data_IF_309647763062
#
_entry.id   IF_309647763062
#
_cell.length_a   1.000
_cell.length_b   1.000
_cell.length_c   1.000
_cell.angle_alpha   90.00
_cell.angle_beta   90.00
_cell.angle_gamma   90.00
#
_symmetry.space_group_name_H-M   'P 1'
#
loop_
_entity.id
_entity.type
_entity.pdbx_description
1 polymer ?
#
# COMPACT_ATOMS: atom_id res chain seq x y z
N UNK A 1 11.56 -1.14 -3.79
CA UNK A 1 10.21 -1.44 -2.86
C UNK A 1 10.93 -1.82 -1.28
N UNK A 2 11.98 -2.82 -1.78
CA UNK A 2 12.50 -3.66 0.08
C UNK A 2 13.19 -2.62 0.51
N UNK A 3 13.56 -1.93 0.01
CA UNK A 3 14.35 -1.09 1.25
C UNK A 3 13.42 0.44 1.75
N UNK A 4 12.51 0.41 0.91
CA UNK A 4 11.22 1.54 1.59
C UNK A 4 10.66 0.73 2.85
N UNK A 5 10.30 -0.62 2.44
CA UNK A 5 9.31 -1.59 3.46
C UNK A 5 10.50 -1.43 4.69
N UNK A 6 11.22 -2.19 4.49
CA UNK A 6 12.49 -2.50 5.47
C UNK A 6 12.48 -0.85 6.43
N UNK A 7 12.59 0.17 5.86
CA UNK A 7 12.72 1.36 6.44
C UNK A 7 11.67 1.53 7.29
N UNK A 8 10.51 1.37 6.34
CA UNK A 8 9.27 2.07 7.03
C UNK A 8 8.94 0.94 8.51
N UNK A 9 9.31 -0.32 7.69
CA UNK A 9 8.83 -1.15 9.37
C UNK A 9 10.13 -0.98 10.50
N UNK A 10 10.99 -0.44 10.22
CA UNK A 10 12.16 0.25 11.28
C UNK A 10 11.79 1.52 11.85
N UNK A 11 11.25 2.29 11.14
CA UNK A 11 10.50 3.62 12.35
C UNK A 11 9.01 3.11 12.75
N UNK A 12 8.26 2.60 12.11
CA UNK A 12 7.33 2.05 12.73
C UNK A 12 7.52 0.90 14.64
N UNK A 13 9.06 0.42 14.56
CA UNK A 13 9.29 0.36 15.78
C UNK A 13 10.11 1.15 16.05
N UNK A 14 9.91 2.46 16.17
CA UNK A 14 10.74 3.32 17.08
C UNK A 14 9.94 4.84 17.70
N UNK A 15 8.67 4.43 16.93
CA UNK A 15 7.51 5.29 17.47
C UNK A 15 7.37 4.73 18.97
N UNK A 16 7.27 5.82 19.84
CA UNK A 16 7.25 5.60 21.35
C UNK A 16 5.54 6.62 21.34
N UNK A 17 5.12 7.48 20.67
CA UNK A 17 3.75 7.84 20.88
C UNK A 17 2.97 6.46 19.94
N UNK A 18 2.02 6.42 20.72
CA UNK A 18 1.04 5.53 20.23
C UNK A 18 0.03 5.55 19.06
N UNK A 19 -0.59 6.77 19.27
CA UNK A 19 -0.90 7.55 17.87
C UNK A 19 -0.54 7.92 16.23
N UNK A 20 0.74 7.86 16.58
CA UNK A 20 1.64 8.26 15.30
C UNK A 20 2.06 6.08 14.92
N UNK A 21 2.39 5.77 15.59
CA UNK A 21 2.31 4.25 15.82
C UNK A 21 1.57 3.76 14.56
N UNK A 22 -0.05 3.50 15.26
CA UNK A 22 -1.31 3.67 14.76
C UNK A 22 -0.87 4.61 13.03
N UNK A 23 -1.15 5.25 13.18
CA UNK A 23 -1.22 5.87 11.71
C UNK A 23 0.02 5.54 10.79
N UNK A 24 0.86 4.87 11.35
CA UNK A 24 2.05 4.64 10.18
C UNK A 24 1.51 3.23 9.89
N UNK A 25 1.35 2.46 10.78
CA UNK A 25 0.59 1.41 10.44
C UNK A 25 -0.10 1.52 9.38
N UNK A 26 -0.91 2.39 9.45
CA UNK A 26 -2.12 2.64 8.20
C UNK A 26 -1.23 3.10 6.81
N UNK A 27 -0.22 3.53 6.77
CA UNK A 27 0.48 4.22 5.89
C UNK A 27 1.31 2.91 5.46
N UNK A 28 1.93 2.08 5.86
CA UNK A 28 2.30 0.72 5.91
C UNK A 28 1.93 -0.46 5.10
N UNK A 29 0.57 -0.87 5.85
CA UNK A 29 -0.55 -1.33 5.07
C UNK A 29 -0.77 -0.59 3.40
N UNK A 30 -1.32 0.62 3.65
CA UNK A 30 -1.36 1.25 2.32
C UNK A 30 -0.41 1.34 0.83
N UNK A 31 0.67 1.24 1.66
CA UNK A 31 2.39 1.08 0.92
C UNK A 31 2.11 -0.40 0.34
N UNK A 32 1.61 -1.16 0.92
CA UNK A 32 1.97 -2.68 0.05
C UNK A 32 0.48 -3.19 0.07
N UNK A 33 -0.65 -2.45 -0.01
CA UNK A 33 -1.45 -2.69 -0.73
C UNK A 33 -1.21 -2.49 -2.72
N UNK A 34 -0.09 -0.81 -2.57
CA UNK A 34 0.13 -0.25 -3.64
C UNK A 34 1.04 -1.77 -4.57
N UNK A 35 2.19 -2.06 -3.35
CA UNK A 35 3.05 -2.78 -4.22
C UNK A 35 2.29 -4.16 -4.65
N UNK A 36 1.38 -4.76 -3.92
CA UNK A 36 0.59 -5.45 -4.35
C UNK A 36 0.42 -5.74 -5.89
N UNK A 37 -1.02 -4.48 -5.60
CA UNK A 37 -1.23 -3.70 -7.08
C UNK A 37 -0.40 -3.53 -8.28
N UNK A 38 0.64 -2.88 -7.81
CA UNK A 38 1.63 -2.77 -9.26
C UNK A 38 2.01 -4.05 -9.65
N UNK A 39 2.78 -4.97 -8.71
CA UNK A 39 3.44 -6.22 -9.08
C UNK A 39 2.21 -6.93 -9.29
N UNK A 40 0.76 -7.61 -9.33
CA UNK A 40 -0.50 -7.48 -9.59
C UNK A 40 -0.36 -7.85 -10.79
N UNK A 41 -0.65 -6.60 -11.38
CA UNK A 41 -0.55 -5.86 -12.86
C UNK A 41 0.27 -6.16 -13.66
N UNK A 42 2.04 -6.36 -13.17
CA UNK A 42 2.68 -7.13 -14.16
C UNK A 42 2.72 -8.09 -14.24
N UNK A 43 2.01 -9.02 -13.49
CA UNK A 43 1.87 -10.64 -13.58
C UNK A 43 0.79 -10.88 -14.54
N UNK A 44 -0.39 -9.97 -14.40
CA UNK A 44 -1.45 -10.20 -14.70
C UNK A 44 -1.20 -9.96 -16.94
N UNK A 45 -0.18 -9.04 -16.82
CA UNK A 45 0.27 -8.79 -18.27
C UNK A 45 0.90 -9.30 -18.62
N UNK A 46 1.98 -10.09 -17.94
CA UNK A 46 3.12 -11.54 -18.07
C UNK A 46 2.08 -12.82 -18.86
N UNK A 47 0.54 -13.46 -17.85
CA UNK A 47 0.51 -14.41 -18.04
C UNK A 47 -0.40 -14.73 -19.22
N UNK A 48 -0.86 -13.17 -19.97
CA UNK A 48 -1.52 -12.92 -20.98
C UNK A 48 -3.14 -13.75 -20.72
N UNK A 49 -3.61 -13.93 -19.98
CA UNK A 49 -4.93 -14.58 -19.68
C UNK A 49 -5.99 -13.69 -19.25
N UNK A 50 -7.33 -14.11 -20.08
CA UNK A 50 -8.05 -12.87 -20.25
C UNK A 50 -8.84 -12.96 -18.57
N UNK A 51 -9.48 -14.09 -18.35
CA UNK A 51 -10.16 -14.37 -16.76
C UNK A 51 -9.16 -13.67 -15.90
N UNK A 52 -7.77 -14.28 -15.93
CA UNK A 52 -6.82 -13.59 -14.86
C UNK A 52 -7.03 -12.09 -14.76
N UNK A 53 -6.76 -11.30 -15.99
CA UNK A 53 -7.12 -9.91 -16.11
C UNK A 53 -8.01 -9.37 -15.83
N UNK A 54 -8.91 -9.73 -16.05
CA UNK A 54 -10.55 -9.27 -15.73
C UNK A 54 -10.74 -9.39 -13.96
N UNK A 55 -10.12 -10.37 -13.47
CA UNK A 55 -9.81 -10.54 -11.78
C UNK A 55 -9.17 -9.83 -11.17
N UNK A 56 -7.81 -9.72 -11.82
CA UNK A 56 -7.09 -8.56 -11.20
C UNK A 56 -7.36 -6.95 -11.47
N UNK A 57 -8.07 -6.85 -12.48
CA UNK A 57 -8.49 -5.31 -13.07
C UNK A 57 -9.32 -4.80 -11.73
N UNK A 58 -10.67 -5.94 -11.28
CA UNK A 58 -11.23 -5.78 -10.40
C UNK A 58 -10.54 -5.71 -9.28
N UNK A 59 -9.71 -6.52 -8.91
CA UNK A 59 -9.29 -6.61 -7.71
C UNK A 59 -8.00 -5.31 -7.45
N UNK A 60 -7.50 -5.05 -8.33
CA UNK A 60 -6.87 -3.60 -8.69
C UNK A 60 -7.22 -2.40 -8.26
N UNK A 61 -8.70 -1.85 -8.86
CA UNK A 61 -9.15 -0.73 -8.25
C UNK A 61 -9.40 -0.82 -6.71
N UNK A 62 -10.01 -2.16 -6.29
CA UNK A 62 -10.07 -1.91 -4.63
C UNK A 62 -8.51 -1.46 -4.00
N UNK A 63 -7.80 -2.28 -4.35
CA UNK A 63 -6.39 -2.10 -3.82
C UNK A 63 -5.70 -0.53 -4.30
N UNK A 64 -5.99 -0.14 -5.07
CA UNK A 64 -5.60 1.38 -5.63
C UNK A 64 -6.66 1.83 -4.68
N UNK A 65 -8.11 1.93 -4.35
CA UNK A 65 -8.79 2.91 -3.66
C UNK A 65 -8.36 2.81 -2.09
N UNK A 66 -8.46 1.48 -1.50
CA UNK A 66 -8.09 1.38 -0.07
C UNK A 66 -6.52 1.23 -0.25
N UNK A 67 -5.34 1.43 -0.39
CA UNK A 67 -4.40 1.66 -1.08
C UNK A 67 -4.05 3.07 -0.48
N UNK A 68 -4.32 3.86 -1.12
CA UNK A 68 -4.78 5.13 -1.48
C UNK A 68 -5.12 6.29 -0.23
N UNK A 69 -6.34 5.32 0.38
CA UNK A 69 -7.11 5.95 1.51
C UNK A 69 -6.53 5.91 2.52
N UNK A 70 -5.87 4.26 2.64
CA UNK A 70 -4.80 4.17 3.94
C UNK A 70 -3.84 4.87 4.14
N UNK A 71 -3.35 5.11 2.80
CA UNK A 71 -1.60 6.42 2.91
C UNK A 71 -2.20 7.71 3.58
N UNK A 72 -3.39 8.42 2.87
CA UNK A 72 -3.37 9.42 3.41
C UNK A 72 -4.10 9.33 4.55
N UNK A 73 -4.84 8.77 4.97
CA UNK A 73 -5.00 9.12 6.81
C UNK A 73 -3.83 8.30 7.69
N UNK A 74 -3.05 7.69 7.06
CA UNK A 74 -2.21 7.55 8.24
C UNK A 74 -0.70 8.93 8.16
N UNK A 75 -0.55 8.67 6.92
CA UNK A 75 0.52 10.09 6.52
C UNK A 75 0.14 11.65 5.89
N UNK A 76 -0.31 11.30 4.96
CA UNK A 76 -1.46 12.15 4.16
C UNK A 76 -1.81 13.31 4.65
N UNK A 77 -2.93 13.34 5.80
CA UNK A 77 -3.91 14.29 6.25
C UNK A 77 -2.75 15.24 7.14
N UNK A 78 -1.77 14.94 7.75
CA UNK A 78 -0.89 15.70 8.60
C UNK A 78 -0.27 16.39 7.15
N UNK A 79 0.36 16.56 6.33
CA UNK A 79 0.79 17.29 5.15
C UNK A 79 -0.05 18.36 5.00
N UNK A 80 -1.84 18.54 5.26
CA UNK A 80 -2.41 19.08 4.50
C UNK A 80 -2.24 20.54 5.94
N UNK A 81 -1.39 21.23 5.75
CA UNK A 81 -1.22 22.36 6.45
C UNK A 81 0.30 23.05 6.37
#
# INVERSE_FOLDING_TARGET
VGPSLYLSFKIYKKFEDEELRKKWKLFIIGFICLIVFMYGIAISNYLDNSTFRLVMGATAIILAIVGGYLIYTGVGRQLEK
#
